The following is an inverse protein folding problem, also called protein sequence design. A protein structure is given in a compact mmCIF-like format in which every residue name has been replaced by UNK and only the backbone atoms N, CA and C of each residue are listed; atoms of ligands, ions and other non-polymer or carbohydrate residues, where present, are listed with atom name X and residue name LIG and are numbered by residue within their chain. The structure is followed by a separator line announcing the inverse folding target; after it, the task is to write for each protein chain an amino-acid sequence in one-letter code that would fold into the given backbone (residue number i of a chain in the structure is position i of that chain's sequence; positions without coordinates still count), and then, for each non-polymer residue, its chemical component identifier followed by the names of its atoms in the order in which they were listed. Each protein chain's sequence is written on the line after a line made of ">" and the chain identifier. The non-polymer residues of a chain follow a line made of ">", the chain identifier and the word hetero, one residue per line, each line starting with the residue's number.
data_IF_556372193336
#
_entry.id   IF_556372193336
#
_cell.length_a   1.000
_cell.length_b   1.000
_cell.length_c   1.000
_cell.angle_alpha   90.00
_cell.angle_beta   90.00
_cell.angle_gamma   90.00
#
_symmetry.space_group_name_H-M   'P 1'
#
loop_
_entity.id
_entity.type
_entity.pdbx_description
1 polymer ?
#
# COMPACT_ATOMS: atom_id res chain seq x y z
N UNK A 1 9.33 -5.40 19.80
CA UNK A 1 8.93 -3.96 19.04
C UNK A 1 8.98 -4.83 17.57
N UNK A 2 8.03 -4.91 16.63
CA UNK A 2 8.69 -5.35 15.32
C UNK A 2 8.75 -4.05 14.31
N UNK A 3 9.97 -4.33 14.18
CA UNK A 3 10.27 -3.00 13.04
C UNK A 3 9.64 -2.97 12.27
N UNK A 4 8.91 -4.10 11.23
CA UNK A 4 8.99 -4.17 9.74
C UNK A 4 7.25 -3.34 9.71
N UNK A 5 6.24 -3.24 10.89
CA UNK A 5 5.28 -2.37 10.44
C UNK A 5 5.21 -0.92 10.24
N UNK A 6 6.59 -0.20 11.79
CA UNK A 6 6.81 0.58 11.50
C UNK A 6 7.53 1.58 10.26
N UNK A 7 8.33 0.88 9.81
CA UNK A 7 8.68 0.84 8.37
C UNK A 7 8.25 0.71 7.02
N UNK A 8 6.98 -0.31 6.84
CA UNK A 8 5.96 0.48 5.97
C UNK A 8 5.17 1.14 6.13
N UNK A 9 4.84 1.57 7.46
CA UNK A 9 3.75 2.59 7.76
C UNK A 9 4.10 3.52 6.78
N UNK A 10 5.90 3.95 7.51
CA UNK A 10 6.67 4.89 6.80
C UNK A 10 6.55 4.67 5.16
N UNK A 11 6.82 3.72 4.87
CA UNK A 11 6.74 3.91 3.35
C UNK A 11 5.21 4.20 2.58
N UNK A 12 4.64 3.73 3.32
CA UNK A 12 3.03 4.32 2.57
C UNK A 12 3.21 5.42 2.79
N UNK A 13 3.16 6.51 4.07
CA UNK A 13 2.72 7.71 3.83
C UNK A 13 3.70 8.76 3.46
N UNK A 14 5.06 7.94 2.80
CA UNK A 14 6.02 9.08 2.32
C UNK A 14 5.84 8.67 0.91
N UNK A 15 7.04 7.52 0.16
CA UNK A 15 7.24 7.30 -1.16
C UNK A 15 6.09 6.52 -1.64
N UNK A 16 5.00 6.03 -1.29
CA UNK A 16 3.95 5.38 -1.30
C UNK A 16 2.32 5.97 -1.88
N UNK A 17 2.61 7.19 -1.67
CA UNK A 17 1.25 8.10 -0.93
C UNK A 17 0.64 8.07 -2.28
N UNK A 18 0.74 8.18 -3.28
CA UNK A 18 0.36 7.95 -5.03
C UNK A 18 -0.91 6.50 -5.24
N UNK A 19 -0.14 5.84 -5.02
CA UNK A 19 -0.80 4.10 -4.76
C UNK A 19 -1.61 4.76 -3.64
N UNK A 20 -1.44 4.54 -2.55
CA UNK A 20 -2.42 4.48 -1.17
C UNK A 20 -3.38 5.31 -1.35
N UNK A 21 -3.02 6.71 -2.51
CA UNK A 21 -4.54 7.62 -2.73
C UNK A 21 -5.15 6.44 -3.98
N UNK A 22 -4.62 5.62 -4.80
CA UNK A 22 -5.46 5.34 -5.79
C UNK A 22 -6.65 4.34 -4.84
N UNK A 23 -5.60 3.22 -4.26
CA UNK A 23 -6.15 2.60 -3.55
C UNK A 23 -7.72 3.12 -2.80
N UNK A 24 -7.41 3.97 -1.84
CA UNK A 24 -8.34 4.62 -1.40
C UNK A 24 -9.73 5.00 -1.97
N UNK A 25 -9.36 5.53 -3.16
CA UNK A 25 -10.35 5.90 -4.17
C UNK A 25 -10.75 4.92 -4.42
N UNK A 26 -10.09 3.83 -4.80
CA UNK A 26 -11.07 2.21 -5.35
C UNK A 26 -12.41 2.16 -4.26
N UNK A 27 -11.64 1.55 -3.05
CA UNK A 27 -12.15 0.84 -2.08
C UNK A 27 -13.38 1.76 -1.76
N UNK A 28 -13.30 3.54 -1.50
CA UNK A 28 -14.53 4.47 -1.58
C UNK A 28 -15.52 4.04 -2.59
N UNK A 29 -15.02 3.90 -3.57
CA UNK A 29 -15.78 3.33 -5.12
C UNK A 29 -16.63 2.56 -4.75
N UNK A 30 -16.29 1.52 -4.20
CA UNK A 30 -16.76 0.21 -4.26
C UNK A 30 -17.46 0.10 -3.29
N UNK A 31 -17.46 0.79 -2.11
CA UNK A 31 -17.64 0.74 -0.83
C UNK A 31 -18.80 1.67 -0.86
N UNK A 32 -19.06 2.51 -2.08
CA UNK A 32 -20.53 3.34 -1.87
C UNK A 32 -20.76 3.08 -2.84
N UNK A 33 -20.81 1.75 -3.72
CA UNK A 33 -21.75 0.88 -4.83
C UNK A 33 -21.34 1.29 -6.25
N UNK A 34 -20.60 2.34 -6.11
CA UNK A 34 -20.14 2.86 -7.99
C UNK A 34 -19.35 2.35 -7.98
N UNK A 35 -18.77 1.47 -7.58
CA UNK A 35 -18.00 0.51 -8.75
C UNK A 35 -18.70 -0.25 -10.00
N UNK A 36 -17.78 -1.09 -10.65
CA UNK A 36 -17.96 -1.60 -12.07
C UNK A 36 -18.53 -3.43 -11.55
N UNK A 37 -19.67 -3.72 -12.86
CA UNK A 37 -20.18 -5.41 -12.33
C UNK A 37 -18.56 -6.20 -11.91
N UNK A 38 -18.49 -6.78 -10.90
CA UNK A 38 -17.28 -7.78 -10.46
C UNK A 38 -15.59 -6.83 -10.37
N UNK A 39 -15.61 -5.18 -10.37
CA UNK A 39 -14.56 -4.66 -9.82
C UNK A 39 -14.26 -4.70 -8.66
N UNK A 40 -13.41 -5.32 -8.43
CA UNK A 40 -12.19 -5.51 -7.11
C UNK A 40 -11.12 -4.01 -7.08
N UNK A 41 -10.49 -4.01 -5.73
CA UNK A 41 -9.20 -3.32 -5.69
C UNK A 41 -8.23 -3.97 -5.96
N UNK A 42 -8.18 -5.17 -6.49
CA UNK A 42 -6.60 -5.93 -5.86
C UNK A 42 -5.37 -5.02 -7.27
N UNK A 43 -5.82 -5.12 -7.84
CA UNK A 43 -4.50 -4.36 -8.71
C UNK A 43 -3.84 -3.01 -7.94
N UNK A 44 -4.79 -2.07 -7.27
CA UNK A 44 -4.61 -1.07 -6.57
C UNK A 44 -4.16 -1.43 -5.47
N UNK A 45 -3.99 -2.37 -4.47
CA UNK A 45 -3.74 -2.97 -3.91
C UNK A 45 -1.89 -3.96 -3.79
N UNK A 46 -1.90 -4.38 -5.43
CA UNK A 46 -0.79 -4.21 -5.98
C UNK A 46 0.17 -3.23 -5.77
N UNK A 47 -0.50 -2.08 -6.29
CA UNK A 47 0.90 -0.97 -6.59
C UNK A 47 1.06 -0.85 -4.68
N UNK A 48 0.06 -0.66 -4.37
CA UNK A 48 0.68 0.15 -2.83
C UNK A 48 1.88 -1.14 -2.01
N UNK A 49 1.40 -2.30 -2.57
CA UNK A 49 1.99 -3.30 -2.04
C UNK A 49 3.58 -3.39 -2.61
N UNK A 50 3.52 -3.21 -3.70
CA UNK A 50 4.76 -3.14 -4.86
C UNK A 50 5.73 -2.10 -4.59
N UNK A 51 4.99 -0.89 -4.20
CA UNK A 51 5.96 0.16 -3.93
C UNK A 51 6.25 0.43 -2.54
N UNK A 52 5.41 -0.28 -1.57
CA UNK A 52 5.92 0.01 0.31
C UNK A 52 6.73 -1.40 0.11
N UNK A 53 6.48 -2.50 -0.46
CA UNK A 53 8.15 -3.66 -0.40
C UNK A 53 9.34 -3.15 -1.23
N UNK A 54 9.36 -2.47 -2.29
CA UNK A 54 10.71 -1.71 -2.76
C UNK A 54 11.48 -1.12 -1.64
N UNK A 55 10.44 0.25 -1.13
CA UNK A 55 11.20 1.13 -0.25
C UNK A 55 11.56 0.43 1.50
N UNK A 56 10.32 -0.73 1.77
CA UNK A 56 11.04 -1.04 3.00
C UNK A 56 11.55 -2.45 2.87
N UNK A 57 12.11 -3.19 2.04
CA UNK A 57 13.26 -4.04 2.15
C UNK A 57 14.35 -3.69 2.39
N UNK A 58 15.02 -2.71 1.98
CA UNK A 58 16.39 -1.82 2.18
C UNK A 58 16.65 -1.90 3.57
N UNK A 59 14.97 -1.26 4.30
CA UNK A 59 15.47 -0.19 5.28
C UNK A 59 15.32 -1.37 6.47
N UNK A 60 14.54 -2.40 5.79
CA UNK A 60 14.62 -3.67 7.05
C UNK A 60 15.57 -4.26 6.95
N UNK A 61 16.42 -5.00 6.20
CA UNK A 61 17.71 -6.08 6.14
C UNK A 61 18.74 -5.61 7.11
N UNK A 62 18.80 -3.63 6.76
CA UNK A 62 19.62 -2.94 7.79
C UNK A 62 19.42 -2.82 8.88
N UNK A 63 18.62 -3.01 9.41
CA UNK A 63 18.08 -3.80 10.79
C UNK A 63 18.00 -4.71 11.74
N UNK A 64 18.30 -5.88 10.65
CA UNK A 64 18.08 -7.55 10.74
C UNK A 64 19.39 -7.96 10.90
N UNK A 65 20.70 -7.35 9.87
CA UNK A 65 21.90 -7.59 10.12
C UNK A 65 22.78 -6.82 11.11
#
# INVERSE_FOLDING_TARGET
>A
MKQAPAIREDCEANECQDAAKHFKHCADKIEAGKGWEGEDCVEELFHVMHCVDACAAPKLFKKLA
#
